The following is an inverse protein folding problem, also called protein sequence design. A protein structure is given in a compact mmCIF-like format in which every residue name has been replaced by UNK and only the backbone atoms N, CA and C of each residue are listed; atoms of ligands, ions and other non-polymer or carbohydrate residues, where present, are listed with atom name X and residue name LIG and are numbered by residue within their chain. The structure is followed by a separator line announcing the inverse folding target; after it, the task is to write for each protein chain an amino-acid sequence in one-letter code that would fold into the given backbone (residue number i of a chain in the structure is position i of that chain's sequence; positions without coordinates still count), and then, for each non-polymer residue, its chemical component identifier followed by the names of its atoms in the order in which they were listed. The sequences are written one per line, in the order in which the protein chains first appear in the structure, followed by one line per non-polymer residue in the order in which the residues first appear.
data_IF_918103306117
#
_entry.id   IF_918103306117
#
_cell.length_a   1.000
_cell.length_b   1.000
_cell.length_c   1.000
_cell.angle_alpha   90.00
_cell.angle_beta   90.00
_cell.angle_gamma   90.00
#
_symmetry.space_group_name_H-M   'P 1'
#
loop_
_entity.id
_entity.type
_entity.pdbx_description
1 polymer ?
#
# COMPACT_ATOMS: atom_id res chain seq x y z
N UNK A 1 60.14 39.40 -27.43
CA UNK A 1 61.02 37.61 -28.04
C UNK A 1 59.41 36.79 -27.63
N UNK A 2 59.85 35.16 -28.69
CA UNK A 2 58.91 34.46 -28.98
C UNK A 2 58.86 33.21 -27.99
N UNK A 3 57.85 32.84 -27.50
CA UNK A 3 57.70 31.07 -27.56
C UNK A 3 58.11 31.07 -26.06
N UNK A 4 57.76 30.03 -24.93
CA UNK A 4 56.56 28.85 -25.05
C UNK A 4 55.45 28.63 -24.45
N UNK A 5 54.44 28.00 -25.02
CA UNK A 5 53.52 27.11 -23.85
C UNK A 5 54.14 25.89 -24.03
N UNK A 6 53.76 24.91 -23.09
CA UNK A 6 53.18 23.55 -23.42
C UNK A 6 51.69 23.46 -22.73
N UNK A 7 50.88 23.20 -23.69
CA UNK A 7 49.53 22.25 -23.06
C UNK A 7 49.74 21.27 -21.86
N UNK A 8 49.02 21.19 -20.94
CA UNK A 8 48.65 19.63 -20.32
C UNK A 8 47.29 19.60 -20.10
N UNK A 9 46.73 19.26 -21.52
CA UNK A 9 45.22 18.63 -21.41
C UNK A 9 45.02 17.63 -20.16
N UNK A 10 44.02 18.26 -19.38
CA UNK A 10 43.53 17.09 -18.20
C UNK A 10 42.22 16.76 -19.23
N UNK A 11 41.84 15.59 -19.16
CA UNK A 11 40.51 15.13 -20.05
C UNK A 11 39.79 15.20 -18.90
N UNK A 12 38.27 16.11 -19.94
CA UNK A 12 36.95 15.49 -19.20
C UNK A 12 36.90 14.30 -18.30
N UNK A 13 36.36 14.48 -17.09
CA UNK A 13 35.39 13.54 -16.28
C UNK A 13 34.19 14.43 -16.18
N UNK A 14 33.24 13.82 -17.84
CA UNK A 14 32.26 13.73 -17.90
C UNK A 14 31.54 13.09 -17.10
N UNK A 15 31.36 13.92 -15.67
CA UNK A 15 30.36 13.32 -14.73
C UNK A 15 28.94 13.00 -15.25
N UNK A 16 29.01 12.24 -16.04
CA UNK A 16 27.78 11.59 -16.35
C UNK A 16 26.76 11.13 -15.37
N UNK A 17 26.38 12.42 -14.66
CA UNK A 17 25.15 12.14 -13.05
C UNK A 17 24.31 10.98 -14.31
N UNK A 18 24.55 9.53 -14.31
CA UNK A 18 23.02 9.15 -14.24
C UNK A 18 22.20 9.63 -13.34
N UNK A 19 21.23 9.94 -13.88
CA UNK A 19 19.97 10.05 -13.69
C UNK A 19 19.20 8.38 -13.06
N UNK A 20 19.82 8.38 -11.49
CA UNK A 20 18.72 7.70 -10.82
C UNK A 20 17.34 8.23 -11.25
N UNK A 21 16.58 7.55 -12.13
CA UNK A 21 14.85 7.61 -11.93
C UNK A 21 14.90 6.57 -10.55
N UNK A 22 14.07 7.87 -9.70
CA UNK A 22 13.11 7.53 -9.01
C UNK A 22 12.51 5.63 -9.15
N UNK A 23 13.48 4.40 -9.27
CA UNK A 23 12.95 3.19 -8.81
C UNK A 23 11.49 3.22 -8.40
N UNK A 24 10.65 2.94 -8.46
CA UNK A 24 9.11 3.11 -8.12
C UNK A 24 9.47 1.52 -6.61
N UNK A 25 9.76 1.76 -5.49
CA UNK A 25 10.11 1.18 -4.56
C UNK A 25 8.77 -0.02 -4.38
N UNK A 26 7.83 0.61 -4.43
CA UNK A 26 6.68 0.08 -4.27
C UNK A 26 5.64 -0.15 -5.65
N UNK A 27 5.29 -1.12 -6.40
CA UNK A 27 4.32 -0.90 -8.07
C UNK A 27 2.49 -1.03 -7.29
N UNK A 28 2.43 0.44 -6.44
CA UNK A 28 1.39 0.69 -6.23
C UNK A 28 0.35 1.37 -7.13
N UNK A 29 0.92 1.57 -8.26
CA UNK A 29 0.59 1.60 -9.98
C UNK A 29 -0.68 0.92 -10.17
N UNK A 30 -0.43 -0.93 -10.04
CA UNK A 30 -1.07 -1.35 -10.41
C UNK A 30 -1.51 -2.33 -9.55
N UNK A 31 -1.51 -2.18 -7.86
CA UNK A 31 -2.16 -2.32 -6.93
C UNK A 31 -3.45 -2.83 -6.72
N UNK A 32 -4.41 -3.36 -6.81
CA UNK A 32 -6.07 -3.50 -6.22
C UNK A 32 -6.24 -4.42 -5.19
N UNK A 33 -7.15 -4.02 -4.24
CA UNK A 33 -7.05 -4.70 -2.65
C UNK A 33 -8.67 -4.88 -2.66
N UNK A 34 -9.14 -6.49 -2.44
CA UNK A 34 -10.04 -6.54 -1.98
C UNK A 34 -10.46 -7.25 -0.61
N UNK A 35 -11.64 -6.78 0.26
CA UNK A 35 -11.89 -7.38 1.31
C UNK A 35 -12.54 -8.23 1.27
N UNK A 36 -12.20 -9.79 1.68
CA UNK A 36 -12.91 -10.68 0.98
C UNK A 36 -14.15 -11.04 2.20
N UNK A 37 -13.65 -10.93 2.93
CA UNK A 37 -14.10 -11.17 4.41
C UNK A 37 -13.70 -10.80 5.87
N UNK A 38 -14.71 -10.48 6.70
CA UNK A 38 -14.10 -10.33 8.29
C UNK A 38 -14.00 -11.95 8.97
N UNK A 39 -13.53 -12.01 9.90
CA UNK A 39 -13.20 -13.19 10.88
C UNK A 39 -13.16 -13.06 12.15
N UNK A 40 -13.88 -13.81 13.10
CA UNK A 40 -13.47 -13.71 14.91
C UNK A 40 -12.69 -14.49 14.97
N UNK A 41 -12.01 -14.29 15.71
CA UNK A 41 -10.82 -15.65 16.58
C UNK A 41 -10.36 -15.34 17.90
N UNK A 42 -11.41 -15.61 18.90
CA UNK A 42 -11.42 -15.75 19.81
C UNK A 42 -10.77 -16.95 20.51
N UNK A 43 -9.60 -16.68 21.66
CA UNK A 43 -8.45 -17.33 22.67
C UNK A 43 -10.08 -17.66 23.40
N UNK A 44 -8.86 -19.42 23.67
CA UNK A 44 -9.59 -20.43 24.73
C UNK A 44 -10.15 -19.29 25.77
N UNK A 45 -11.02 -19.37 26.48
CA UNK A 45 -11.29 -18.32 28.00
C UNK A 45 -11.06 -16.65 27.72
N UNK A 46 -11.22 -16.12 26.16
CA UNK A 46 -11.43 -14.44 26.74
C UNK A 46 -13.13 -14.61 26.13
N UNK A 47 -13.59 -13.72 27.39
CA UNK A 47 -14.98 -13.11 27.38
C UNK A 47 -15.27 -12.15 26.39
N UNK A 48 -14.71 -11.53 25.97
CA UNK A 48 -15.00 -10.01 25.03
C UNK A 48 -14.03 -10.23 23.70
N UNK A 49 -14.97 -9.94 22.38
CA UNK A 49 -14.03 -9.44 21.38
C UNK A 49 -13.63 -7.76 21.31
N UNK A 50 -12.45 -8.09 21.09
CA UNK A 50 -11.58 -6.95 20.58
C UNK A 50 -10.94 -6.94 19.55
N UNK A 51 -10.25 -5.57 19.05
CA UNK A 51 -9.70 -5.28 17.77
C UNK A 51 -8.87 -6.23 17.09
N UNK A 52 -8.07 -6.93 18.42
CA UNK A 52 -7.04 -7.69 17.79
C UNK A 52 -7.82 -9.24 17.74
N UNK A 53 -8.92 -9.22 18.05
CA UNK A 53 -9.90 -10.90 17.73
C UNK A 53 -10.43 -11.09 16.13
N UNK A 54 -10.58 -9.49 15.58
CA UNK A 54 -11.17 -9.43 14.31
C UNK A 54 -10.27 -9.41 13.54
N UNK A 55 -10.28 -10.01 12.53
CA UNK A 55 -9.24 -10.28 11.69
C UNK A 55 -9.75 -9.88 10.04
N UNK A 56 -9.34 -9.06 9.36
CA UNK A 56 -10.56 -8.68 7.64
C UNK A 56 -8.99 -9.73 6.59
N UNK A 57 -9.84 -10.36 5.98
CA UNK A 57 -8.93 -11.18 4.83
C UNK A 57 -8.82 -10.25 3.70
N UNK A 58 -7.72 -9.43 3.49
CA UNK A 58 -7.84 -8.56 1.70
C UNK A 58 -7.13 -9.75 0.74
N UNK A 59 -7.09 -10.20 -0.48
CA UNK A 59 -6.85 -10.22 -1.37
C UNK A 59 -6.25 -9.25 -2.46
N UNK A 60 -5.09 -9.38 -2.88
CA UNK A 60 -4.35 -8.38 -2.81
C UNK A 60 -3.53 -8.61 -4.09
N UNK A 61 -3.99 -7.95 -5.69
CA UNK A 61 -3.37 -8.09 -6.77
C UNK A 61 -2.19 -7.35 -6.82
N UNK A 62 -1.10 -7.76 -7.26
CA UNK A 62 0.43 -7.05 -7.26
C UNK A 62 0.36 -6.20 -9.05
N UNK A 63 -0.35 -6.90 -9.63
CA UNK A 63 -0.22 -6.00 -11.34
C UNK A 63 -0.19 -7.72 -11.97
N UNK A 64 0.47 -8.95 -11.68
CA UNK A 64 0.79 -9.99 -12.29
C UNK A 64 -0.06 -11.32 -11.60
N UNK A 65 0.13 -11.26 -9.82
CA UNK A 65 -0.43 -12.24 -8.89
C UNK A 65 -1.48 -12.00 -7.86
N UNK A 66 -2.63 -12.94 -7.46
CA UNK A 66 -3.06 -12.38 -6.63
C UNK A 66 -2.68 -13.28 -5.17
N UNK A 67 -2.54 -12.44 -3.63
CA UNK A 67 -1.96 -12.93 -2.77
C UNK A 67 -3.41 -12.93 -2.12
N UNK A 68 -3.21 -13.29 -0.73
CA UNK A 68 -4.03 -13.13 0.29
C UNK A 68 -2.94 -12.72 1.86
N UNK A 69 -3.93 -11.52 2.41
CA UNK A 69 -3.20 -11.15 3.47
C UNK A 69 -4.20 -10.97 4.55
N UNK A 70 -3.96 -11.30 5.89
CA UNK A 70 -4.67 -10.87 7.27
C UNK A 70 -4.31 -10.00 7.63
N UNK A 71 -4.81 -9.11 8.00
CA UNK A 71 -4.70 -7.89 9.06
C UNK A 71 -5.73 -7.63 10.08
N UNK A 72 -5.48 -7.53 11.51
CA UNK A 72 -6.48 -7.29 12.43
C UNK A 72 -6.98 -5.95 12.25
N UNK A 73 -8.28 -5.87 12.89
CA UNK A 73 -8.60 -4.36 13.00
C UNK A 73 -7.66 -3.71 14.15
N UNK A 74 -7.13 -3.96 15.31
CA UNK A 74 -5.93 -3.44 16.01
C UNK A 74 -4.64 -3.08 14.03
N UNK A 75 -4.62 -3.47 13.60
CA UNK A 75 -3.58 -3.64 12.68
C UNK A 75 -3.79 -2.47 11.58
N UNK A 76 -5.13 -1.88 11.15
CA UNK A 76 -5.75 -0.88 10.67
C UNK A 76 -5.49 0.63 11.56
N UNK A 77 -5.49 0.26 13.14
CA UNK A 77 -5.65 1.40 13.88
C UNK A 77 -3.94 1.70 13.98
N UNK A 78 -2.86 0.78 13.99
CA UNK A 78 -1.64 1.06 13.36
C UNK A 78 -1.48 1.77 12.22
N UNK A 79 -1.98 1.19 10.92
CA UNK A 79 -1.86 1.91 10.02
C UNK A 79 -2.14 3.09 10.30
N UNK A 80 -3.40 4.00 10.24
CA UNK A 80 -3.58 4.98 10.82
C UNK A 80 -2.29 5.77 11.45
N UNK A 81 -1.71 5.39 12.38
CA UNK A 81 -1.31 6.21 13.41
C UNK A 81 0.28 6.30 12.40
N UNK A 82 0.62 5.19 11.72
CA UNK A 82 1.86 5.00 11.12
C UNK A 82 1.62 6.12 9.77
N UNK A 83 0.32 6.05 9.14
CA UNK A 83 0.03 7.09 7.74
C UNK A 83 0.29 8.15 8.26
N UNK A 84 0.01 8.93 9.57
CA UNK A 84 -0.22 10.34 9.64
C UNK A 84 0.81 10.65 10.20
N UNK A 85 1.91 10.02 10.62
CA UNK A 85 3.59 10.19 11.32
C UNK A 85 4.62 10.14 9.66
N UNK A 86 3.88 9.31 8.95
CA UNK A 86 5.07 9.19 7.45
C UNK A 86 4.40 10.40 6.93
N UNK A 87 3.40 11.07 6.81
CA UNK A 87 2.48 12.45 6.52
C UNK A 87 3.57 13.51 7.33
N UNK A 88 3.72 13.50 8.29
CA UNK A 88 4.82 14.82 9.14
C UNK A 88 3.81 15.77 9.04
N UNK A 89 2.43 16.08 9.80
CA UNK A 89 1.93 17.29 9.83
C UNK A 89 2.54 18.41 10.06
N UNK A 90 2.31 18.76 9.00
CA UNK A 90 3.05 20.48 8.99
C UNK A 90 4.17 20.63 8.55
N UNK A 91 4.21 19.47 7.77
CA UNK A 91 5.80 19.83 6.25
C UNK A 91 5.74 20.76 5.00
N UNK A 92 6.34 21.21 5.07
CA UNK A 92 6.18 22.04 3.62
C UNK A 92 5.77 21.46 2.45
N UNK A 93 4.87 20.98 1.89
CA UNK A 93 4.18 20.40 0.68
C UNK A 93 3.12 21.18 -0.41
N UNK A 94 3.17 21.34 -1.30
CA UNK A 94 2.21 21.94 -2.07
C UNK A 94 1.37 21.12 -2.87
N UNK A 95 1.50 20.04 -2.45
CA UNK A 95 1.12 18.98 -2.96
C UNK A 95 -0.48 18.20 -1.67
N UNK A 96 -0.89 16.88 -1.60
CA UNK A 96 -1.69 16.86 -1.68
C UNK A 96 -1.74 16.10 -0.20
N UNK A 97 -0.60 16.08 0.67
CA UNK A 97 -0.23 15.70 1.58
C UNK A 97 -0.94 16.08 2.76
N UNK A 98 -0.97 17.63 2.88
CA UNK A 98 -2.32 18.82 4.31
C UNK A 98 -3.39 18.15 4.32
N UNK A 99 -4.16 17.90 2.90
CA UNK A 99 -4.92 17.62 2.95
C UNK A 99 -5.62 15.75 3.07
N UNK A 100 -4.36 15.34 2.83
CA UNK A 100 -4.72 13.52 2.62
C UNK A 100 -4.53 13.48 4.49
N UNK A 101 -3.63 14.17 4.94
CA UNK A 101 -3.27 14.10 6.78
C UNK A 101 -4.80 14.60 7.37
N UNK A 102 -5.32 15.53 6.94
CA UNK A 102 -6.65 16.14 7.59
C UNK A 102 -7.63 14.75 7.38
N UNK A 103 -7.84 14.27 6.24
CA UNK A 103 -8.68 13.79 5.69
C UNK A 103 -8.40 12.31 6.68
N UNK A 104 -7.07 11.84 6.68
CA UNK A 104 -7.30 10.35 7.71
C UNK A 104 -7.38 11.01 9.20
N UNK A 105 -6.74 11.98 9.78
CA UNK A 105 -7.01 11.83 11.18
C UNK A 105 -8.32 12.50 10.78
N UNK A 106 -9.48 12.18 10.71
CA UNK A 106 -11.00 12.82 11.04
C UNK A 106 -11.45 11.69 10.24
N UNK A 107 -11.14 11.10 9.24
CA UNK A 107 -12.52 10.42 8.83
C UNK A 107 -12.08 8.53 8.57
N UNK A 108 -10.63 8.34 8.98
CA UNK A 108 -9.99 6.82 9.34
C UNK A 108 -11.16 5.91 10.36
N UNK A 109 -11.78 6.33 11.46
CA UNK A 109 -12.27 5.75 12.35
C UNK A 109 -13.42 5.76 12.57
N UNK A 110 -14.07 6.66 10.86
CA UNK A 110 -15.58 7.13 11.16
C UNK A 110 -16.21 6.49 9.92
N UNK A 111 -16.79 5.51 9.85
CA UNK A 111 -17.58 5.04 8.99
C UNK A 111 -18.56 5.94 7.94
N UNK A 112 -18.69 6.53 7.17
CA UNK A 112 -19.56 7.34 6.56
C UNK A 112 -21.19 6.88 6.03
N UNK A 113 -21.00 5.72 6.09
CA UNK A 113 -22.25 4.89 5.36
C UNK A 113 -23.49 5.03 6.75
N UNK A 114 -24.81 5.31 6.19
CA UNK A 114 -25.95 5.59 6.87
C UNK A 114 -25.84 3.93 7.35
N UNK A 115 -26.06 3.99 8.68
CA UNK A 115 -26.28 2.90 9.18
C UNK A 115 -27.54 3.00 10.26
N UNK A 116 -28.46 1.99 10.72
CA UNK A 116 -29.56 1.92 11.47
C UNK A 116 -29.11 2.40 12.57
N UNK A 117 -29.82 2.96 13.35
CA UNK A 117 -29.54 3.26 15.08
C UNK A 117 -28.98 2.32 15.93
N UNK A 118 -29.53 1.14 15.65
CA UNK A 118 -28.55 0.05 16.86
C UNK A 118 -27.37 -0.55 16.46
N UNK A 119 -26.96 -0.08 15.02
CA UNK A 119 -25.64 -0.62 14.28
C UNK A 119 -24.99 0.61 15.03
N UNK A 120 -25.45 1.88 14.64
CA UNK A 120 -24.42 3.47 15.41
C UNK A 120 -24.69 3.31 16.78
N UNK A 121 -25.69 2.95 17.48
CA UNK A 121 -25.02 2.85 18.95
C UNK A 121 -23.98 1.93 19.47
N UNK A 122 -24.40 0.54 18.74
CA UNK A 122 -23.26 -0.85 18.73
C UNK A 122 -21.82 0.14 18.42
N UNK A 123 -21.47 0.78 17.29
CA UNK A 123 -20.56 1.22 16.70
C UNK A 123 -20.27 2.48 18.00
N UNK A 124 -21.18 3.15 18.52
CA UNK A 124 -20.51 4.25 19.57
C UNK A 124 -19.91 3.42 21.08
N UNK A 125 -21.01 2.28 21.65
CA UNK A 125 -20.16 1.42 22.37
C UNK A 125 -19.02 0.63 22.26
N UNK A 126 -18.39 0.65 21.04
CA UNK A 126 -17.70 -0.13 20.33
C UNK A 126 -17.65 -1.63 20.84
N UNK A 127 -18.82 -1.74 20.23
CA UNK A 127 -19.18 -3.54 20.15
C UNK A 127 -18.62 -4.15 19.21
N UNK A 128 -18.04 -4.80 19.07
CA UNK A 128 -17.60 -5.83 17.75
C UNK A 128 -18.75 -7.13 17.65
N UNK A 129 -19.59 -6.71 16.94
CA UNK A 129 -20.78 -7.35 16.77
C UNK A 129 -20.90 -7.97 14.96
N UNK A 130 -22.00 -8.43 14.80
CA UNK A 130 -21.75 -9.00 13.22
C UNK A 130 -21.87 -7.72 12.81
N UNK A 131 -22.59 -6.73 12.58
CA UNK A 131 -23.11 -5.93 12.38
C UNK A 131 -22.20 -4.58 11.91
N UNK A 132 -21.39 -4.13 12.95
CA UNK A 132 -20.15 -2.99 13.29
C UNK A 132 -19.00 -3.58 12.47
N UNK A 133 -18.75 -4.82 12.30
CA UNK A 133 -17.60 -5.84 11.93
C UNK A 133 -17.54 -5.14 10.14
N UNK A 134 -18.88 -5.51 9.48
CA UNK A 134 -19.28 -5.55 8.60
C UNK A 134 -19.17 -4.50 7.61
N UNK A 135 -20.12 -3.10 9.10
CA UNK A 135 -19.69 -1.97 8.45
C UNK A 135 -18.39 -1.20 8.24
N UNK A 136 -17.57 -1.58 9.58
CA UNK A 136 -16.05 -1.49 9.25
C UNK A 136 -15.21 -2.05 7.81
N UNK A 137 -15.77 -3.24 7.69
CA UNK A 137 -15.03 -4.20 5.99
C UNK A 137 -15.10 -3.50 5.03
N UNK A 138 -16.75 -2.40 4.87
CA UNK A 138 -16.46 -1.86 3.99
C UNK A 138 -16.24 -0.49 3.77
N UNK A 139 -15.92 0.21 5.15
CA UNK A 139 -15.23 1.19 5.52
C UNK A 139 -14.22 1.36 5.24
N UNK A 140 -13.57 0.19 5.36
CA UNK A 140 -11.74 0.07 5.36
C UNK A 140 -11.58 -0.51 3.90
N UNK A 141 -12.50 -1.21 2.86
CA UNK A 141 -12.66 -1.59 1.45
C UNK A 141 -12.30 0.06 1.11
N UNK A 142 -13.43 0.78 1.41
CA UNK A 142 -13.59 2.19 0.68
C UNK A 142 -12.37 2.86 0.99
N UNK A 143 -11.94 3.03 1.75
CA UNK A 143 -10.23 3.53 2.65
C UNK A 143 -9.41 2.68 1.48
N UNK A 144 -8.96 1.87 1.42
CA UNK A 144 -7.38 1.09 0.67
C UNK A 144 -7.86 1.88 -0.68
N UNK A 145 -9.52 1.90 -1.49
CA UNK A 145 -10.02 2.10 -2.62
C UNK A 145 -9.46 3.40 -2.98
N UNK A 146 -9.29 4.27 -2.20
CA UNK A 146 -9.27 5.91 -2.15
C UNK A 146 -7.84 5.78 -1.74
N UNK A 147 -7.31 5.50 -0.93
CA UNK A 147 -5.66 5.61 -0.76
C UNK A 147 -4.63 5.16 -1.77
N UNK A 148 -5.40 3.87 -2.49
CA UNK A 148 -4.72 3.71 -3.62
C UNK A 148 -4.72 4.39 -4.72
N UNK A 149 -5.71 5.03 -5.09
CA UNK A 149 -6.28 5.94 -5.61
C UNK A 149 -5.16 7.18 -5.74
N UNK A 150 -5.42 8.03 -4.52
CA UNK A 150 -4.51 8.79 -4.69
C UNK A 150 -3.02 8.46 -4.80
N UNK A 151 -2.64 7.10 -4.35
CA UNK A 151 -1.47 7.13 -4.37
C UNK A 151 -0.30 6.86 -5.56
N UNK A 152 -1.44 5.85 -6.38
CA UNK A 152 -0.87 5.80 -8.29
C UNK A 152 -0.81 6.94 -8.37
N UNK A 153 -1.07 8.37 -8.43
CA UNK A 153 -0.06 9.73 -8.81
C UNK A 153 1.21 9.74 -8.82
N UNK A 154 1.14 9.27 -9.88
CA UNK A 154 3.46 9.26 -10.43
C UNK A 154 3.75 10.31 -10.67
N UNK A 155 3.45 11.94 -9.81
CA UNK A 155 3.91 12.87 -10.41
C UNK A 155 4.62 13.66 -8.70
N UNK A 156 4.17 13.37 -7.77
CA UNK A 156 4.37 13.73 -6.40
C UNK A 156 6.06 14.01 -6.49
N UNK A 157 6.50 14.44 -6.37
CA UNK A 157 7.72 15.25 -5.49
C UNK A 157 8.06 15.26 -4.00
N UNK A 158 6.98 14.27 -3.27
CA UNK A 158 7.25 14.55 -1.68
C UNK A 158 7.38 13.74 -1.80
N UNK A 159 9.04 13.49 0.03
CA UNK A 159 9.36 12.32 0.60
C UNK A 159 8.23 11.90 1.23
N UNK A 160 7.49 12.54 1.85
CA UNK A 160 6.39 12.65 3.18
C UNK A 160 5.51 11.49 2.07
N UNK A 161 5.30 11.69 1.06
CA UNK A 161 4.29 11.11 -0.14
C UNK A 161 4.36 9.55 -0.11
N UNK A 162 6.12 9.72 -0.94
CA UNK A 162 6.41 8.00 -0.87
C UNK A 162 6.97 7.01 0.74
N UNK A 163 6.91 8.20 1.37
CA UNK A 163 7.11 7.31 3.00
C UNK A 163 5.32 6.93 2.73
N UNK A 164 4.20 7.72 2.82
CA UNK A 164 2.86 7.03 3.06
C UNK A 164 2.95 5.78 1.84
N UNK A 165 3.44 6.11 0.69
CA UNK A 165 3.65 4.49 -0.20
C UNK A 165 3.91 3.84 -0.01
N UNK A 166 5.07 4.08 1.10
CA UNK A 166 6.05 2.32 1.53
C UNK A 166 4.94 2.01 3.02
N UNK A 167 4.57 2.61 4.07
CA UNK A 167 3.64 2.20 4.67
C UNK A 167 2.32 1.22 4.41
N UNK A 168 1.52 1.69 3.24
CA UNK A 168 0.27 1.21 2.49
C UNK A 168 0.78 -0.04 1.82
N UNK A 169 1.88 -0.29 1.00
CA UNK A 169 3.00 -1.08 0.64
C UNK A 169 3.25 -1.87 1.61
N UNK A 170 3.82 -1.98 2.67
CA UNK A 170 3.95 -2.71 3.87
C UNK A 170 2.87 -3.47 4.67
N UNK A 171 1.76 -2.38 4.68
CA UNK A 171 0.66 -2.60 5.67
C UNK A 171 0.13 -3.99 4.24
N UNK A 172 0.01 -4.15 2.90
CA UNK A 172 -0.72 -4.73 1.96
C UNK A 172 -0.10 -5.59 1.38
N UNK A 173 1.15 -5.91 2.18
CA UNK A 173 2.13 -7.08 1.66
C UNK A 173 2.94 -6.74 0.70
N UNK A 174 2.46 -5.71 -0.58
CA UNK A 174 3.11 -5.75 -1.79
C UNK A 174 4.24 -6.06 -1.88
N UNK A 175 4.70 -7.21 -2.72
CA UNK A 175 5.91 -7.85 -2.96
C UNK A 175 7.09 -6.15 -3.92
N UNK A 176 8.33 -6.34 -3.38
CA UNK A 176 9.04 -5.81 -4.29
C UNK A 176 9.36 -6.90 -5.50
N UNK A 177 9.61 -5.80 -6.74
CA UNK A 177 10.36 -6.48 -7.57
C UNK A 177 11.45 -7.41 -7.86
N UNK A 178 11.09 -8.87 -7.21
CA UNK A 178 12.36 -9.58 -7.64
C UNK A 178 12.88 -9.45 -9.08
N UNK A 179 13.91 -9.20 -8.93
CA UNK A 179 14.59 -9.00 -9.90
C UNK A 179 14.93 -10.39 -10.89
N UNK A 180 14.38 -11.30 -10.24
CA UNK A 180 14.49 -12.94 -11.20
C UNK A 180 13.30 -13.75 -11.78
N UNK A 181 12.45 -12.86 -12.71
CA UNK A 181 12.01 -13.61 -13.61
C UNK A 181 12.37 -14.31 -14.60
N UNK A 182 13.84 -15.26 -14.38
CA UNK A 182 13.89 -15.56 -15.52
C UNK A 182 13.11 -16.62 -16.46
N UNK A 183 13.21 -16.49 -17.62
CA UNK A 183 11.97 -17.65 -18.40
C UNK A 183 11.92 -18.48 -18.22
N UNK A 184 10.91 -19.36 -17.68
CA UNK A 184 10.55 -20.83 -17.80
C UNK A 184 10.43 -21.24 -19.48
N UNK A 185 11.61 -21.79 -19.87
CA UNK A 185 11.43 -22.42 -21.03
C UNK A 185 9.82 -23.05 -21.78
N UNK A 186 9.30 -23.11 -21.86
CA UNK A 186 8.08 -23.83 -23.13
C UNK A 186 8.80 -24.89 -23.36
N UNK A 187 8.68 -26.01 -22.94
CA UNK A 187 9.22 -27.08 -23.51
C UNK A 187 7.51 -27.28 -24.70
N UNK A 188 7.72 -26.88 -25.74
CA UNK A 188 7.19 -27.38 -26.97
C UNK A 188 6.93 -28.70 -27.28
N UNK A 189 5.81 -29.27 -26.51
CA UNK A 189 5.49 -30.57 -27.11
C UNK A 189 5.15 -30.73 -28.57
N UNK A 190 6.14 -30.82 -29.35
CA UNK A 190 5.98 -30.97 -30.97
C UNK A 190 6.27 -32.78 -31.48
N UNK A 191 4.78 -33.25 -31.06
CA UNK A 191 4.47 -34.42 -31.93
C UNK A 191 5.26 -35.02 -33.76
N UNK A 192 5.68 -35.89 -33.40
CA UNK A 192 5.48 -36.71 -34.84
C UNK A 192 6.68 -37.81 -35.16
N UNK A 193 6.75 -39.26 -35.26
CA UNK A 193 6.68 -40.10 -36.24
C UNK A 193 5.70 -41.65 -35.59
N UNK A 194 4.99 -41.73 -36.25
CA UNK A 194 4.49 -42.61 -37.50
C UNK A 194 3.94 -43.77 -37.57
N UNK A 195 2.64 -44.38 -37.79
CA UNK A 195 2.26 -45.68 -38.66
C UNK A 195 2.83 -45.77 -39.36
N UNK A 196 3.73 -47.35 -39.15
CA UNK A 196 3.57 -48.62 -40.41
C UNK A 196 4.28 -49.49 -40.04
#
# INVERSE_FOLDING_TARGET
MKLMSPDIIRHSASSSSLSSEPTSVHRLDRTRVEIERASVRLPRGAKKVTNEHVFFVLKVFDGSSYHTVEQSWAAFSVLKEDLLLALDAGHACSGICPWLWEDLHHNFDYPTKKVNFRTWLQMRLRRHTKGTIQVFLEHFQELLDSMLNVLRHRHVHCKQFHDVCAVLARFIHVRPPTHLESPTPLLCDASLVQCC
#
